data_IF_277935225030
#
_entry.id   IF_277935225030
#
_cell.length_a   1.000
_cell.length_b   1.000
_cell.length_c   1.000
_cell.angle_alpha   90.00
_cell.angle_beta   90.00
_cell.angle_gamma   90.00
#
_symmetry.space_group_name_H-M   'P 1'
#
loop_
_entity.id
_entity.type
_entity.pdbx_description
1 polymer ?
#
# COMPACT_ATOMS: atom_id res chain seq x y z
N UNK A 1 0.01 19.45 -8.68
CA UNK A 1 -0.85 19.49 -9.11
C UNK A 1 -2.02 19.39 -8.66
N UNK A 2 -1.74 20.38 -7.50
CA UNK A 2 -3.07 20.74 -6.13
C UNK A 2 -3.29 21.99 -6.83
N UNK A 3 -2.38 23.16 -7.47
CA UNK A 3 -2.40 24.44 -7.32
C UNK A 3 -3.51 25.18 -8.24
N UNK A 4 -3.55 23.93 -9.65
CA UNK A 4 -4.86 24.44 -10.99
C UNK A 4 -6.04 24.25 -9.80
N UNK A 5 -6.53 23.52 -9.28
CA UNK A 5 -7.96 23.15 -8.97
C UNK A 5 -8.94 23.95 -8.29
N UNK A 6 -7.41 24.91 -7.11
CA UNK A 6 -8.20 26.01 -6.30
C UNK A 6 -8.66 27.10 -7.32
N UNK A 7 -8.01 27.40 -8.03
CA UNK A 7 -8.16 28.74 -9.32
C UNK A 7 -9.74 28.72 -9.77
N UNK A 8 -9.74 27.49 -10.37
CA UNK A 8 -10.79 27.09 -11.33
C UNK A 8 -12.18 27.04 -10.51
N UNK A 9 -12.00 26.41 -9.52
CA UNK A 9 -13.22 26.75 -8.12
C UNK A 9 -13.24 28.09 -8.15
N UNK A 10 -12.46 28.70 -7.66
CA UNK A 10 -12.66 30.52 -7.55
C UNK A 10 -13.48 30.78 -8.52
N UNK A 11 -12.95 30.79 -10.04
CA UNK A 11 -13.30 31.55 -10.90
C UNK A 11 -14.85 30.99 -10.91
N UNK A 12 -15.35 29.55 -11.09
CA UNK A 12 -16.64 29.52 -11.18
C UNK A 12 -17.56 29.69 -10.11
N UNK A 13 -17.27 29.83 -9.42
CA UNK A 13 -17.92 30.54 -7.84
C UNK A 13 -18.32 32.15 -8.28
N UNK A 14 -17.02 32.61 -8.62
CA UNK A 14 -17.20 34.16 -9.34
C UNK A 14 -18.44 34.15 -10.47
N UNK A 15 -18.31 33.29 -11.40
CA UNK A 15 -19.38 33.27 -12.53
C UNK A 15 -20.75 33.32 -12.16
N UNK A 16 -21.24 32.34 -10.98
CA UNK A 16 -22.20 32.54 -10.54
C UNK A 16 -22.97 32.57 -9.48
N UNK A 17 -22.24 33.66 -8.91
CA UNK A 17 -22.51 34.82 -8.58
C UNK A 17 -23.17 36.15 -8.91
N UNK A 18 -22.03 36.19 -10.22
CA UNK A 18 -22.31 37.71 -11.20
C UNK A 18 -23.24 37.27 -11.93
N UNK A 19 -23.40 35.52 -12.31
CA UNK A 19 -24.99 35.33 -12.83
C UNK A 19 -26.28 35.81 -12.33
N UNK A 20 -26.26 35.27 -10.94
CA UNK A 20 -27.67 35.96 -9.66
C UNK A 20 -27.18 37.36 -9.78
N UNK A 21 -26.51 37.90 -9.69
CA UNK A 21 -26.70 39.84 -9.41
C UNK A 21 -27.05 39.64 -10.67
N UNK A 22 -26.65 39.47 -12.27
CA UNK A 22 -27.71 39.58 -13.56
C UNK A 22 -28.49 39.58 -13.06
N UNK A 23 -29.54 38.27 -12.45
CA UNK A 23 -31.04 38.16 -12.35
C UNK A 23 -31.64 38.96 -11.59
N UNK A 24 -30.97 39.03 -10.30
CA UNK A 24 -31.33 40.42 -9.18
C UNK A 24 -31.62 41.10 -10.13
N UNK A 25 -30.92 42.04 -10.77
CA UNK A 25 -30.84 43.74 -11.42
C UNK A 25 -32.03 43.37 -12.46
N UNK A 26 -32.07 42.46 -13.36
CA UNK A 26 -33.28 42.30 -14.16
C UNK A 26 -34.71 42.24 -13.45
N UNK A 27 -35.01 41.66 -12.36
CA UNK A 27 -36.10 41.59 -11.47
C UNK A 27 -36.30 43.08 -10.78
N UNK A 28 -35.75 43.55 -10.67
CA UNK A 28 -35.97 44.82 -10.21
C UNK A 28 -36.25 45.48 -11.06
N UNK A 29 -35.41 45.75 -12.34
CA UNK A 29 -36.17 46.45 -13.53
C UNK A 29 -37.43 46.19 -13.86
N UNK A 30 -37.86 44.59 -13.90
CA UNK A 30 -39.18 44.52 -14.45
C UNK A 30 -40.52 44.69 -12.87
N UNK A 31 -40.43 45.76 -12.08
CA UNK A 31 -41.23 46.39 -11.04
C UNK A 31 -41.41 47.48 -11.44
N UNK A 32 -40.90 47.83 -12.27
CA UNK A 32 -41.41 49.81 -12.20
C UNK A 32 -42.46 50.11 -12.77
N UNK A 33 -43.24 49.63 -12.45
CA UNK A 33 -44.94 50.19 -13.29
C UNK A 33 -45.54 51.17 -12.25
N UNK A 34 -45.19 50.91 -10.78
CA UNK A 34 -45.97 51.85 -9.89
C UNK A 34 -45.21 52.88 -9.03
N UNK A 35 -45.17 54.07 -9.15
CA UNK A 35 -45.10 55.25 -8.24
C UNK A 35 -43.72 55.82 -8.50
N UNK A 36 -43.94 57.28 -8.74
CA UNK A 36 -42.67 58.41 -8.89
C UNK A 36 -41.83 58.70 -7.27
N UNK A 37 -42.07 57.87 -6.38
CA UNK A 37 -41.47 58.03 -5.09
C UNK A 37 -41.13 57.25 -4.46
N UNK A 38 -40.17 56.55 -5.44
CA UNK A 38 -38.90 54.98 -5.60
C UNK A 38 -37.64 55.94 -5.92
N UNK A 39 -37.35 57.31 -6.89
CA UNK A 39 -36.60 57.54 -6.95
C UNK A 39 -35.17 57.54 -6.10
N UNK A 40 -35.63 58.24 -5.09
CA UNK A 40 -34.02 58.04 -4.00
C UNK A 40 -34.02 56.98 -3.44
N UNK A 41 -34.77 56.09 -3.27
CA UNK A 41 -34.62 54.52 -2.86
C UNK A 41 -33.73 53.63 -4.01
N UNK A 42 -34.09 54.07 -5.53
CA UNK A 42 -33.82 53.21 -6.54
C UNK A 42 -32.09 53.53 -6.75
N UNK A 43 -31.83 54.46 -6.46
CA UNK A 43 -30.40 55.19 -6.84
C UNK A 43 -29.40 54.65 -5.48
N UNK A 44 -29.76 54.84 -3.94
CA UNK A 44 -29.47 53.85 -2.97
C UNK A 44 -29.34 52.38 -2.77
N UNK A 45 -30.69 51.84 -3.79
CA UNK A 45 -30.64 50.69 -3.61
C UNK A 45 -29.16 50.05 -4.90
N UNK A 46 -29.40 51.15 -5.88
CA UNK A 46 -28.09 50.57 -7.01
C UNK A 46 -26.39 51.01 -6.56
N UNK A 47 -26.49 51.67 -5.55
CA UNK A 47 -25.25 51.83 -4.50
C UNK A 47 -24.97 51.32 -3.70
N UNK A 48 -26.02 50.23 -2.96
CA UNK A 48 -25.62 49.51 -2.22
C UNK A 48 -25.71 47.88 -2.00
N UNK A 49 -26.66 47.45 -3.29
CA UNK A 49 -26.70 46.00 -3.52
C UNK A 49 -25.39 45.59 -4.17
N UNK A 50 -24.71 46.42 -5.00
CA UNK A 50 -23.48 45.64 -5.05
C UNK A 50 -22.55 45.63 -4.28
N UNK A 51 -22.19 46.34 -3.49
CA UNK A 51 -21.64 46.31 -2.45
C UNK A 51 -21.73 45.10 -1.13
N UNK A 52 -23.22 45.18 -1.04
CA UNK A 52 -23.72 44.03 -0.11
C UNK A 52 -23.30 42.86 -0.88
N UNK A 53 -23.45 42.28 -1.99
CA UNK A 53 -23.43 41.65 -3.34
C UNK A 53 -22.03 40.87 -2.80
N UNK A 54 -20.94 41.91 -3.18
CA UNK A 54 -19.59 41.46 -2.72
C UNK A 54 -19.39 40.90 -1.23
N UNK A 55 -19.68 41.75 0.05
CA UNK A 55 -19.36 41.17 1.19
C UNK A 55 -20.23 39.39 0.79
N UNK A 56 -21.36 39.34 0.41
CA UNK A 56 -21.62 37.69 0.67
C UNK A 56 -20.77 37.00 -0.14
N UNK A 57 -20.00 37.37 -1.21
CA UNK A 57 -19.03 36.57 -1.86
C UNK A 57 -18.15 36.44 -1.30
N UNK A 58 -17.36 37.46 -0.79
CA UNK A 58 -16.00 37.22 0.11
C UNK A 58 -16.07 36.32 1.48
N UNK A 59 -17.51 36.41 2.05
CA UNK A 59 -17.76 35.94 2.85
C UNK A 59 -18.37 34.02 2.66
N UNK A 60 -18.77 33.83 1.77
CA UNK A 60 -19.28 32.63 0.98
C UNK A 60 -17.96 32.05 0.86
N UNK A 61 -17.10 32.71 -0.19
CA UNK A 61 -16.14 32.09 -0.80
C UNK A 61 -14.81 31.62 0.26
N UNK A 62 -14.71 32.61 1.03
CA UNK A 62 -13.89 32.37 2.76
C UNK A 62 -14.17 31.67 3.11
N UNK A 63 -15.31 31.13 3.50
CA UNK A 63 -15.83 29.72 4.52
C UNK A 63 -15.60 28.65 3.40
N UNK A 64 -16.13 29.09 2.95
CA UNK A 64 -15.91 27.49 1.62
C UNK A 64 -14.21 27.34 1.37
N UNK A 65 -13.66 28.11 0.98
CA UNK A 65 -12.24 27.61 0.52
C UNK A 65 -11.77 27.39 1.88
N UNK A 66 -11.70 27.94 3.31
CA UNK A 66 -11.13 27.51 4.43
C UNK A 66 -11.76 26.46 4.65
N UNK A 67 -12.89 25.92 4.96
CA UNK A 67 -13.61 24.60 5.09
C UNK A 67 -12.82 23.43 4.22
N UNK A 68 -12.58 23.59 2.74
CA UNK A 68 -11.89 22.69 1.76
C UNK A 68 -10.74 22.30 2.23
N UNK A 69 -9.76 23.50 2.59
CA UNK A 69 -8.70 23.71 2.85
C UNK A 69 -8.39 22.82 4.24
N UNK A 70 -8.98 23.01 5.24
CA UNK A 70 -8.82 22.46 6.52
C UNK A 70 -9.52 20.60 6.06
N UNK A 71 -10.33 20.06 5.49
CA UNK A 71 -11.09 19.32 4.86
C UNK A 71 -9.44 18.31 3.85
N UNK A 72 -8.85 19.42 3.37
CA UNK A 72 -7.78 18.90 2.24
C UNK A 72 -6.45 18.28 3.58
N UNK A 73 -6.45 19.47 3.70
CA UNK A 73 -4.74 19.61 5.17
C UNK A 73 -5.41 17.99 6.18
N UNK A 74 -6.49 17.67 6.49
CA UNK A 74 -6.78 16.40 7.41
C UNK A 74 -6.68 15.19 6.50
N UNK A 75 -7.28 15.14 5.26
CA UNK A 75 -7.50 13.96 4.42
C UNK A 75 -6.05 13.49 3.97
N UNK A 76 -4.33 14.45 3.61
CA UNK A 76 -3.14 14.54 3.66
C UNK A 76 -2.97 14.20 4.80
N UNK A 77 -3.50 14.22 5.91
CA UNK A 77 -2.54 13.94 7.03
C UNK A 77 -2.81 12.50 7.76
N UNK A 78 -4.30 12.23 7.08
CA UNK A 78 -4.82 10.65 7.23
C UNK A 78 -4.23 9.24 6.01
N UNK A 79 -3.71 9.84 4.65
CA UNK A 79 -3.40 9.47 3.95
C UNK A 79 -1.82 9.14 4.27
N UNK A 80 -1.39 10.00 4.88
CA UNK A 80 0.05 10.00 5.21
C UNK A 80 0.67 9.25 6.24
N UNK A 81 -0.11 8.93 7.25
CA UNK A 81 -0.55 8.32 8.06
C UNK A 81 -1.05 6.99 7.88
N UNK A 82 -1.89 6.47 6.84
CA UNK A 82 -2.33 5.24 6.58
C UNK A 82 -1.14 4.58 5.89
N UNK A 83 -0.25 5.49 4.80
CA UNK A 83 0.75 5.05 4.50
C UNK A 83 1.95 4.52 5.25
N UNK A 84 2.02 5.38 6.09
CA UNK A 84 3.05 4.57 7.32
C UNK A 84 2.84 3.66 8.04
N UNK A 85 1.24 3.37 8.47
CA UNK A 85 0.84 2.23 8.72
C UNK A 85 0.90 0.65 7.68
N UNK A 86 1.22 1.17 6.73
CA UNK A 86 1.21 0.19 5.73
C UNK A 86 2.80 -0.05 5.80
N UNK A 87 3.44 0.97 5.58
CA UNK A 87 5.19 0.48 5.41
C UNK A 87 5.20 -0.66 6.96
N UNK A 88 4.59 0.25 8.07
CA UNK A 88 5.04 -0.62 9.07
C UNK A 88 4.30 -1.76 9.28
N UNK A 89 3.85 -2.26 9.08
CA UNK A 89 2.98 -4.06 8.76
C UNK A 89 3.63 -4.66 7.60
N UNK A 90 4.38 -3.83 6.69
CA UNK A 90 5.20 -4.49 5.78
C UNK A 90 6.34 -5.39 6.37
N UNK A 91 7.33 -3.94 7.04
CA UNK A 91 8.41 -4.30 8.30
C UNK A 91 7.70 -5.56 8.94
N UNK A 92 7.62 -5.53 9.80
CA UNK A 92 6.97 -6.51 10.59
C UNK A 92 6.03 -7.86 10.15
N UNK A 93 5.86 -7.71 9.28
CA UNK A 93 5.13 -9.24 8.22
C UNK A 93 6.54 -9.67 7.67
N UNK A 94 7.70 -8.90 7.27
CA UNK A 94 8.77 -9.28 6.52
C UNK A 94 9.74 -9.89 7.97
N UNK A 95 9.93 -9.24 8.92
CA UNK A 95 10.62 -9.79 10.02
C UNK A 95 9.75 -10.96 10.65
N UNK A 96 8.73 -11.11 10.41
CA UNK A 96 8.15 -12.41 11.35
C UNK A 96 7.71 -13.34 10.24
N UNK A 97 7.92 -12.83 9.08
CA UNK A 97 8.50 -14.29 7.66
C UNK A 97 9.81 -14.79 7.73
N UNK A 98 10.82 -13.89 7.82
CA UNK A 98 12.12 -14.12 8.45
C UNK A 98 12.36 -15.28 9.63
N UNK A 99 11.88 -14.33 10.80
CA UNK A 99 11.51 -15.59 12.03
C UNK A 99 11.64 -17.23 11.91
N UNK A 100 10.22 -16.86 10.71
CA UNK A 100 9.53 -18.42 10.28
C UNK A 100 10.86 -19.08 9.59
N UNK A 101 11.45 -18.35 8.95
CA UNK A 101 11.71 -19.18 7.57
C UNK A 101 13.50 -19.87 8.63
N UNK A 102 13.73 -18.89 9.30
CA UNK A 102 15.55 -19.28 10.09
C UNK A 102 15.41 -20.72 10.53
N UNK A 103 14.61 -21.74 10.68
CA UNK A 103 14.84 -22.89 10.92
C UNK A 103 14.59 -23.59 9.47
N UNK A 104 14.10 -23.12 8.67
CA UNK A 104 14.04 -23.89 7.16
C UNK A 104 15.08 -24.07 6.57
N UNK A 105 15.44 -24.62 5.69
CA UNK A 105 16.28 -25.17 5.07
C UNK A 105 16.05 -25.58 3.47
N UNK A 106 16.21 -25.07 2.46
CA UNK A 106 16.48 -25.57 0.81
C UNK A 106 17.36 -26.35 0.63
N UNK A 107 16.72 -27.51 -0.20
CA UNK A 107 17.48 -28.65 -0.61
C UNK A 107 17.17 -28.61 -1.98
N UNK A 108 18.45 -29.05 -3.08
CA UNK A 108 17.93 -29.00 -4.47
C UNK A 108 18.83 -29.75 -4.87
N UNK A 109 18.01 -31.03 -5.85
CA UNK A 109 19.19 -31.91 -6.97
C UNK A 109 19.31 -33.12 -5.93
N UNK A 110 18.11 -33.24 -5.13
CA UNK A 110 17.62 -34.40 -4.80
C UNK A 110 16.69 -35.15 -5.90
N UNK A 111 17.04 -36.43 -6.28
CA UNK A 111 16.20 -36.83 -7.08
C UNK A 111 14.54 -37.28 -6.62
N UNK A 112 13.38 -36.96 -7.58
CA UNK A 112 12.45 -37.08 -6.91
C UNK A 112 11.59 -38.60 -7.76
N UNK A 113 11.40 -39.13 -6.79
CA UNK A 113 10.57 -40.26 -7.32
C UNK A 113 9.10 -39.78 -7.66
N UNK A 114 8.27 -40.91 -8.33
CA UNK A 114 7.02 -40.30 -8.71
C UNK A 114 5.75 -40.57 -7.65
N UNK A 115 6.19 -41.55 -6.80
CA UNK A 115 5.51 -41.80 -5.39
C UNK A 115 6.08 -41.42 -4.23
N UNK A 116 6.76 -40.12 -4.33
CA UNK A 116 7.82 -39.95 -2.70
C UNK A 116 6.60 -39.46 -1.71
N UNK A 117 7.03 -40.32 -0.66
CA UNK A 117 5.92 -39.59 1.22
C UNK A 117 6.75 -39.01 1.66
N UNK A 118 6.52 -37.86 2.42
CA UNK A 118 7.49 -37.35 3.37
C UNK A 118 8.03 -38.16 3.82
N UNK A 119 8.03 -39.44 4.35
CA UNK A 119 8.98 -40.43 5.39
C UNK A 119 9.88 -40.75 4.27
N UNK A 120 9.85 -41.23 2.67
CA UNK A 120 10.96 -41.35 2.17
C UNK A 120 12.12 -39.81 1.55
N UNK A 121 10.90 -38.56 1.75
CA UNK A 121 11.72 -38.24 1.82
C UNK A 121 12.25 -37.05 2.63
N UNK A 122 12.08 -37.34 4.29
CA UNK A 122 12.53 -37.70 5.35
C UNK A 122 14.22 -38.40 5.18
N UNK A 123 13.96 -39.69 4.87
CA UNK A 123 15.17 -40.37 4.76
C UNK A 123 16.15 -40.22 4.21
N UNK A 124 15.99 -39.63 2.69
CA UNK A 124 16.94 -39.14 1.83
C UNK A 124 17.60 -37.68 2.49
N UNK A 125 16.90 -36.41 3.30
CA UNK A 125 17.51 -35.50 3.59
C UNK A 125 18.33 -36.35 4.93
N UNK A 126 18.18 -37.03 5.76
CA UNK A 126 19.38 -38.22 6.63
C UNK A 126 20.65 -38.69 6.06
N UNK A 127 20.09 -39.03 4.74
CA UNK A 127 21.29 -39.79 4.38
C UNK A 127 22.15 -38.89 3.69
N UNK A 128 21.40 -37.67 2.97
CA UNK A 128 22.29 -36.48 3.10
C UNK A 128 22.44 -35.86 3.90
N UNK A 129 22.34 -36.16 5.43
CA UNK A 129 23.34 -35.44 6.51
C UNK A 129 24.14 -36.34 7.01
N UNK A 130 23.90 -37.10 6.81
CA UNK A 130 25.11 -38.47 7.17
C UNK A 130 26.47 -38.35 5.42
N UNK A 131 26.15 -38.28 5.28
CA UNK A 131 27.11 -38.21 3.97
C UNK A 131 27.99 -36.25 3.94
N UNK A 132 27.38 -35.73 4.76
CA UNK A 132 28.50 -34.97 5.51
C UNK A 132 29.28 -34.83 6.69
N UNK A 133 28.58 -36.47 7.47
CA UNK A 133 28.96 -36.50 8.75
C UNK A 133 28.08 -35.80 9.60
N UNK A 134 27.05 -34.82 9.23
CA UNK A 134 26.01 -34.89 10.78
C UNK A 134 25.28 -35.47 10.79
N UNK A 135 25.02 -36.49 11.99
CA UNK A 135 23.82 -37.42 12.28
C UNK A 135 22.73 -36.74 12.76
N UNK A 136 22.09 -36.85 11.79
CA UNK A 136 20.14 -36.19 12.00
C UNK A 136 19.30 -36.83 12.01
N UNK A 137 18.50 -37.52 13.29
CA UNK A 137 17.22 -37.96 13.60
C UNK A 137 15.97 -37.75 13.01
N UNK A 138 14.81 -38.61 12.97
CA UNK A 138 13.40 -38.17 12.49
C UNK A 138 13.19 -37.15 13.10
N UNK A 139 13.25 -37.29 14.77
CA UNK A 139 12.74 -36.39 15.45
C UNK A 139 13.05 -34.85 15.41
N UNK A 140 14.12 -34.82 14.72
CA UNK A 140 14.42 -33.61 14.81
C UNK A 140 14.17 -32.56 13.66
N UNK A 141 13.10 -32.83 12.74
CA UNK A 141 12.61 -32.88 11.18
C UNK A 141 11.53 -32.76 12.03
N UNK A 142 10.32 -31.30 11.70
CA UNK A 142 9.35 -31.17 12.03
C UNK A 142 8.48 -31.19 10.77
N UNK A 143 8.79 -31.12 9.55
CA UNK A 143 7.91 -31.02 8.64
C UNK A 143 9.50 -31.12 7.38
N UNK A 144 8.90 -31.80 6.17
CA UNK A 144 8.93 -31.64 4.83
C UNK A 144 8.57 -31.99 3.85
N UNK A 145 8.51 -31.05 2.42
CA UNK A 145 8.16 -31.33 0.94
C UNK A 145 8.59 -30.52 0.02
N UNK A 146 8.29 -30.94 -1.03
CA UNK A 146 8.64 -30.62 -2.31
C UNK A 146 7.58 -29.48 -2.41
N UNK A 147 8.33 -28.27 -3.14
CA UNK A 147 8.03 -26.90 -3.60
C UNK A 147 7.99 -26.98 -4.96
N UNK A 148 6.91 -26.27 -5.16
CA UNK A 148 6.33 -25.45 -6.86
C UNK A 148 5.82 -26.80 -7.62
N UNK A 149 5.91 -26.69 -8.83
CA UNK A 149 5.44 -27.05 -9.83
C UNK A 149 6.61 -28.34 -10.14
N UNK A 150 6.00 -29.54 -10.98
CA UNK A 150 7.13 -30.78 -12.03
C UNK A 150 8.85 -29.85 -12.31
N UNK A 151 9.42 -30.16 -12.21
CA UNK A 151 10.77 -29.90 -13.18
C UNK A 151 11.59 -30.65 -13.46
N UNK A 152 12.28 -30.68 -14.66
CA UNK A 152 13.49 -31.16 -14.69
C UNK A 152 14.81 -31.05 -13.86
N UNK A 153 15.12 -32.28 -13.41
CA UNK A 153 15.99 -32.09 -12.36
C UNK A 153 15.53 -32.14 -10.45
N UNK A 154 14.41 -32.18 -10.73
CA UNK A 154 13.68 -32.51 -9.57
C UNK A 154 13.20 -30.92 -8.47
N UNK A 155 12.24 -30.80 -7.78
CA UNK A 155 11.51 -30.14 -7.29
C UNK A 155 12.25 -29.81 -6.32
N UNK A 156 12.67 -28.82 -5.57
CA UNK A 156 13.41 -27.75 -4.49
C UNK A 156 12.21 -28.61 -3.11
N UNK A 157 13.71 -28.94 -1.68
CA UNK A 157 12.95 -29.57 -1.17
C UNK A 157 12.72 -28.53 0.04
N UNK A 158 11.88 -28.03 0.57
CA UNK A 158 12.08 -27.27 2.11
C UNK A 158 11.95 -28.29 3.46
N UNK A 159 13.03 -28.24 4.19
CA UNK A 159 12.72 -28.86 5.50
C UNK A 159 12.51 -27.79 6.99
N UNK A 160 11.95 -27.94 8.08
CA UNK A 160 11.48 -27.08 9.00
C UNK A 160 12.42 -28.25 9.61
N UNK A 161 13.50 -27.88 10.61
CA UNK A 161 13.95 -28.10 11.92
C UNK A 161 13.46 -28.10 12.91
N UNK A 162 13.20 -28.77 13.78
CA UNK A 162 12.47 -28.27 15.85
C UNK A 162 14.12 -27.06 16.07
N UNK A 163 15.12 -27.63 16.01
CA UNK A 163 16.34 -27.18 16.23
C UNK A 163 16.93 -26.05 15.26
N UNK A 164 16.58 -24.87 15.55
CA UNK A 164 18.26 -24.22 14.75
C UNK A 164 19.51 -24.81 14.85
N UNK A 165 20.19 -25.12 15.74
CA UNK A 165 21.39 -25.46 16.03
C UNK A 165 22.05 -26.51 14.71
N UNK A 166 20.99 -27.33 14.23
CA UNK A 166 21.41 -28.76 13.20
C UNK A 166 20.89 -28.46 12.48
N UNK A 167 20.10 -27.30 11.86
CA UNK A 167 20.09 -26.43 10.84
C UNK A 167 21.58 -25.84 10.01
N UNK A 168 22.18 -25.47 11.27
CA UNK A 168 23.83 -24.44 11.04
C UNK A 168 24.74 -25.27 11.31
N UNK A 169 24.37 -26.94 11.46
CA UNK A 169 25.52 -28.00 11.65
C UNK A 169 25.35 -28.17 10.03
N UNK A 170 24.04 -28.57 9.65
CA UNK A 170 24.85 -28.82 7.86
C UNK A 170 24.75 -27.90 6.75
N UNK A 171 24.32 -26.97 7.24
CA UNK A 171 24.73 -25.49 6.69
C UNK A 171 26.41 -25.19 6.87
N UNK A 172 27.45 -25.59 7.73
CA UNK A 172 28.64 -25.50 8.12
C UNK A 172 29.28 -26.35 7.51
N UNK A 173 29.11 -27.73 7.38
CA UNK A 173 29.58 -28.87 6.37
C UNK A 173 28.91 -28.65 4.98
N UNK A 174 28.28 -28.34 4.66
CA UNK A 174 28.15 -27.96 3.15
C UNK A 174 28.99 -27.95 2.47
N UNK A 175 30.00 -27.46 2.77
CA UNK A 175 31.54 -27.68 1.93
C UNK A 175 31.85 -29.22 0.97
N UNK A 176 31.74 -29.99 2.26
CA UNK A 176 32.03 -31.50 1.72
C UNK A 176 30.63 -31.99 0.87
N UNK A 177 29.87 -31.70 0.42
CA UNK A 177 28.97 -31.73 -0.52
C UNK A 177 29.91 -31.19 -1.88
N UNK A 178 29.97 -30.32 -1.83
CA UNK A 178 30.81 -29.76 -3.40
C UNK A 178 32.10 -30.90 -3.31
N UNK A 179 32.58 -31.14 -2.20
CA UNK A 179 34.36 -31.97 -2.33
C UNK A 179 33.83 -33.35 -2.57
N UNK A 180 32.73 -34.20 -2.14
CA UNK A 180 31.90 -35.30 -2.79
C UNK A 180 31.67 -35.19 -4.38
N UNK A 181 31.10 -33.81 -4.78
CA UNK A 181 31.07 -33.62 -6.11
C UNK A 181 32.07 -33.43 -6.88
N UNK A 182 33.15 -32.84 -6.57
CA UNK A 182 34.13 -32.35 -7.18
C UNK A 182 35.29 -33.50 -7.01
N UNK A 183 35.23 -34.61 -6.76
CA UNK A 183 36.12 -35.75 -6.56
C UNK A 183 36.14 -36.61 -7.84
N UNK A 184 36.00 -36.06 -9.09
CA UNK A 184 35.68 -36.89 -10.19
C UNK A 184 35.78 -36.61 -11.46
N UNK A 185 37.98 -35.68 -11.48
CA UNK A 185 37.93 -35.66 -13.14
C UNK A 185 39.12 -35.90 -12.77
N UNK A 186 39.69 -36.60 -13.77
CA UNK A 186 41.12 -37.39 -14.46
C UNK A 186 42.08 -36.36 -14.41
#
# INVERSE_FOLDING_TARGET
MAHSVGSDMEELVKAKVDEELANISSNIEGRESRSSSNKTAKEVAAVILPSLANIISVAVSTAVTTALKDFTDKMESRANEMQRYCLLNKYENDKLEQYSRRDNLRISGLVEDEDESEEVLEAKIIELADNIGVKLKPDEISVTHRLGKPREGGRPVIVRFCHRKKKNEIMSNKKKLRQAKEGVHK
#
